data_IF_893573912254
#
_entry.id   IF_893573912254
#
_cell.length_a   1.000
_cell.length_b   1.000
_cell.length_c   1.000
_cell.angle_alpha   90.00
_cell.angle_beta   90.00
_cell.angle_gamma   90.00
#
_symmetry.space_group_name_H-M   'P 1'
#
loop_
_entity.id
_entity.type
_entity.pdbx_description
1 polymer ?
#
# COMPACT_ATOMS: atom_id res chain seq x y z
N UNK A 1 23.29 8.17 -6.22
CA UNK A 1 22.69 7.19 -6.83
C UNK A 1 21.43 7.84 -7.72
N UNK A 2 21.49 6.94 -9.14
CA UNK A 2 20.20 7.75 -10.13
C UNK A 2 19.34 6.61 -10.16
N UNK A 3 18.61 7.73 -9.22
CA UNK A 3 17.05 7.23 -9.44
C UNK A 3 16.44 6.87 -10.83
N UNK A 4 16.14 6.14 -11.28
CA UNK A 4 15.58 5.94 -12.22
C UNK A 4 14.10 5.93 -12.34
N UNK A 5 13.34 6.75 -12.79
CA UNK A 5 12.13 7.13 -13.14
C UNK A 5 11.14 5.64 -13.25
N UNK A 6 10.60 4.54 -12.73
CA UNK A 6 9.63 3.72 -13.70
C UNK A 6 8.48 4.77 -13.93
N UNK A 7 8.37 4.71 -15.34
CA UNK A 7 7.12 5.08 -15.69
C UNK A 7 6.44 3.78 -16.03
N UNK A 8 5.22 4.23 -14.95
CA UNK A 8 3.66 3.37 -14.66
C UNK A 8 2.49 3.91 -15.10
N UNK A 9 1.93 3.71 -15.82
CA UNK A 9 0.72 4.35 -16.05
C UNK A 9 0.57 5.50 -16.12
N UNK A 10 1.36 6.37 -16.64
CA UNK A 10 1.21 7.85 -15.79
C UNK A 10 1.09 8.22 -13.96
N UNK A 11 1.83 7.33 -13.44
CA UNK A 11 1.39 7.59 -12.04
C UNK A 11 3.45 8.20 -11.72
N UNK A 12 2.73 8.60 -10.67
CA UNK A 12 4.29 9.24 -9.49
C UNK A 12 4.59 8.66 -8.39
N UNK A 13 5.95 8.24 -8.94
CA UNK A 13 6.32 7.30 -7.45
C UNK A 13 5.77 8.57 -5.66
N UNK A 14 5.29 7.83 -5.07
CA UNK A 14 4.88 8.57 -4.13
C UNK A 14 5.73 9.21 -3.01
N UNK A 15 7.16 8.66 -3.24
CA UNK A 15 8.60 9.36 -2.76
C UNK A 15 9.39 8.60 -3.26
N UNK A 16 10.75 9.50 -3.35
CA UNK A 16 12.17 8.87 -3.64
C UNK A 16 12.43 7.70 -2.75
N UNK A 17 12.30 7.14 -2.07
CA UNK A 17 12.21 6.51 -1.28
C UNK A 17 11.42 4.35 -1.73
N UNK A 18 12.40 3.89 -1.48
CA UNK A 18 11.54 2.21 -2.39
C UNK A 18 10.14 2.16 -1.58
N UNK A 19 9.33 2.51 -2.20
CA UNK A 19 7.94 2.24 -1.46
C UNK A 19 7.49 1.00 -1.59
N UNK A 20 6.73 -0.03 -0.76
CA UNK A 20 6.42 -1.27 -0.65
C UNK A 20 4.65 -1.10 -0.85
N UNK A 21 3.92 -1.78 -1.98
CA UNK A 21 2.90 -2.12 -2.24
C UNK A 21 2.15 -3.29 -1.52
N UNK A 22 1.29 -3.08 -1.39
CA UNK A 22 0.21 -4.43 -0.63
C UNK A 22 -1.28 -4.16 -1.23
N UNK A 23 -0.99 -5.09 -2.21
CA UNK A 23 -2.68 -5.42 -3.27
C UNK A 23 -3.47 -6.04 -1.92
N UNK A 24 -4.68 -5.40 -1.40
CA UNK A 24 -5.13 -5.75 -0.48
C UNK A 24 -6.69 -5.93 -1.35
N UNK A 25 -7.32 -7.54 -1.22
CA UNK A 25 -8.59 -7.91 -1.12
C UNK A 25 -9.38 -7.30 0.03
N UNK A 26 -10.17 -6.43 0.31
CA UNK A 26 -10.79 -6.05 1.01
C UNK A 26 -11.93 -6.80 2.16
N UNK A 27 -12.15 -7.89 0.85
CA UNK A 27 -13.50 -9.36 1.19
C UNK A 27 -12.72 -10.44 1.82
N UNK A 28 -11.49 -10.66 1.96
CA UNK A 28 -10.39 -11.64 2.70
C UNK A 28 -9.72 -11.06 3.75
N UNK A 29 -9.12 -9.44 3.77
CA UNK A 29 -8.31 -9.35 4.61
C UNK A 29 -8.71 -9.12 6.11
N UNK A 30 -9.57 -9.01 6.06
CA UNK A 30 -10.49 -8.88 7.48
C UNK A 30 -12.07 -10.11 7.81
N UNK A 31 -12.24 -10.83 9.02
CA UNK A 31 -13.49 -11.53 9.33
C UNK A 31 -14.93 -10.81 8.25
N UNK A 32 -14.84 -9.61 8.61
CA UNK A 32 -16.58 -8.56 8.58
C UNK A 32 -16.31 -8.61 6.58
N UNK A 33 -14.96 -8.22 6.11
CA UNK A 33 -14.66 -8.11 4.47
C UNK A 33 -15.23 -6.73 3.71
N UNK A 34 -15.05 -5.74 5.31
CA UNK A 34 -15.61 -4.11 4.71
C UNK A 34 -14.12 -2.95 5.05
N UNK A 35 -14.47 -2.07 4.15
CA UNK A 35 -13.29 -0.87 4.51
C UNK A 35 -13.51 -0.07 5.75
N UNK A 36 -14.53 -0.43 6.43
CA UNK A 36 -14.41 -0.40 7.90
C UNK A 36 -13.12 -0.88 8.86
N UNK A 37 -14.10 -2.31 8.78
CA UNK A 37 -12.87 -3.67 9.52
C UNK A 37 -11.34 -3.05 8.80
N UNK A 38 -11.19 -3.04 7.44
CA UNK A 38 -10.13 -3.19 7.05
C UNK A 38 -9.25 -1.82 7.44
N UNK A 39 -10.06 -0.21 7.82
CA UNK A 39 -8.99 0.24 8.25
C UNK A 39 -8.25 0.35 9.81
N UNK A 40 -9.00 -0.57 10.78
CA UNK A 40 -8.56 -0.97 11.73
C UNK A 40 -7.29 -1.33 11.60
N UNK A 41 -6.57 -1.55 10.95
CA UNK A 41 -5.28 -2.79 10.32
C UNK A 41 -4.50 -1.96 10.00
N UNK A 42 -4.60 -0.55 9.19
CA UNK A 42 -3.70 0.74 8.78
C UNK A 42 -2.41 0.65 9.66
N UNK A 43 -2.83 0.67 11.03
CA UNK A 43 -1.60 1.23 11.40
C UNK A 43 -0.44 -0.42 11.98
N UNK A 44 -0.96 -1.52 11.60
CA UNK A 44 -0.63 -2.50 11.45
C UNK A 44 0.39 -3.06 10.62
N UNK A 45 -0.32 -2.64 8.91
CA UNK A 45 0.95 -2.18 7.94
C UNK A 45 1.61 -1.55 7.81
N UNK A 46 1.49 -0.12 8.61
CA UNK A 46 2.59 0.65 8.53
C UNK A 46 4.05 0.17 9.49
N UNK A 47 3.68 -0.28 10.32
CA UNK A 47 4.50 -0.94 10.93
C UNK A 47 5.30 -2.00 10.33
N UNK A 48 4.51 -2.82 9.81
CA UNK A 48 5.27 -3.63 8.58
C UNK A 48 6.28 -3.20 7.64
N UNK A 49 5.45 -1.73 7.56
CA UNK A 49 6.92 -1.01 6.63
C UNK A 49 6.00 -1.15 4.91
N UNK A 50 4.54 -1.32 5.24
CA UNK A 50 4.04 -1.15 3.79
C UNK A 50 3.63 0.93 3.61
N UNK A 51 3.73 1.39 2.66
CA UNK A 51 3.48 2.61 2.27
C UNK A 51 2.21 3.16 1.50
N UNK A 52 1.67 1.85 0.59
CA UNK A 52 0.42 1.97 -0.20
C UNK A 52 -0.37 0.25 -0.27
N UNK A 53 -1.88 0.58 -0.50
CA UNK A 53 -2.92 -0.03 -0.11
C UNK A 53 -3.34 -0.04 -1.28
N UNK A 54 -3.66 -1.20 -2.25
CA UNK A 54 -4.38 -1.03 -3.60
C UNK A 54 -5.26 -1.99 -3.41
#
# INVERSE_FOLDING_TARGET
MKTETLNVDKTSPLSDQNSVIYELNVGSFTTEGTFTAATTKLNDLRTLGIDIVC
#
